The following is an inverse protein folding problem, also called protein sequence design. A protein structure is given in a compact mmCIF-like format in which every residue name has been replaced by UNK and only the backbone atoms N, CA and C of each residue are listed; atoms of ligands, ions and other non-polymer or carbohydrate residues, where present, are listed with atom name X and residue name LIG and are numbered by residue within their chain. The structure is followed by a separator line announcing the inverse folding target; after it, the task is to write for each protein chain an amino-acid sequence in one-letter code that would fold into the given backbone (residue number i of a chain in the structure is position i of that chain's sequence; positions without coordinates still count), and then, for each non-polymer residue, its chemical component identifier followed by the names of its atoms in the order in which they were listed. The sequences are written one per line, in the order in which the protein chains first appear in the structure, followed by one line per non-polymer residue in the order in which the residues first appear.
data_IF_217973802300
#
_entry.id   IF_217973802300
#
_cell.length_a   1.000
_cell.length_b   1.000
_cell.length_c   1.000
_cell.angle_alpha   90.00
_cell.angle_beta   90.00
_cell.angle_gamma   90.00
#
_symmetry.space_group_name_H-M   'P 1'
#
loop_
_entity.id
_entity.type
_entity.pdbx_description
1 polymer ?
#
# COMPACT_ATOMS: atom_id res chain seq x y z
N UNK A 1 -34.38 -17.43 27.58
CA UNK A 1 -33.23 -18.36 26.73
C UNK A 1 -33.80 -18.22 25.64
N UNK A 2 -32.71 -18.03 24.31
CA UNK A 2 -33.42 -17.70 22.75
C UNK A 2 -32.95 -18.74 22.75
N UNK A 3 -33.26 -19.49 21.35
CA UNK A 3 -32.64 -20.38 20.59
C UNK A 3 -32.90 -19.91 19.00
N UNK A 4 -31.24 -19.62 19.18
CA UNK A 4 -31.17 -19.44 17.67
C UNK A 4 -31.68 -21.03 16.51
N UNK A 5 -31.98 -20.12 15.36
CA UNK A 5 -32.38 -21.55 14.72
C UNK A 5 -31.06 -21.50 13.30
N UNK A 6 -30.75 -22.23 13.08
CA UNK A 6 -29.15 -22.59 12.52
C UNK A 6 -29.91 -22.75 11.56
N UNK A 7 -30.18 -21.98 9.99
CA UNK A 7 -30.39 -22.67 8.65
C UNK A 7 -30.02 -23.82 8.35
N UNK A 8 -30.68 -24.54 7.50
CA UNK A 8 -29.91 -26.11 7.36
C UNK A 8 -29.10 -25.97 5.90
N UNK A 9 -28.21 -26.31 6.21
CA UNK A 9 -26.72 -26.33 5.42
C UNK A 9 -27.40 -26.84 3.54
N UNK A 10 -26.89 -26.64 2.61
CA UNK A 10 -27.43 -26.98 1.31
C UNK A 10 -27.12 -28.51 1.45
N UNK A 11 -28.09 -29.33 0.97
CA UNK A 11 -27.71 -30.88 0.55
C UNK A 11 -26.67 -31.06 -0.31
N UNK A 12 -25.54 -31.67 -0.33
CA UNK A 12 -24.67 -32.32 -1.33
C UNK A 12 -25.14 -32.50 -2.28
N UNK A 13 -26.64 -33.04 -3.54
CA UNK A 13 -26.71 -32.55 -4.43
C UNK A 13 -27.23 -31.37 -5.03
N UNK A 14 -27.45 -30.38 -4.09
CA UNK A 14 -27.76 -29.28 -4.35
C UNK A 14 -26.13 -28.21 -4.85
N UNK A 15 -25.04 -28.73 -3.88
CA UNK A 15 -23.99 -28.38 -4.36
C UNK A 15 -23.43 -28.84 -5.90
N UNK A 16 -23.10 -30.14 -5.77
CA UNK A 16 -23.02 -30.57 -6.98
C UNK A 16 -23.53 -30.19 -8.29
N UNK A 17 -24.82 -30.03 -8.49
CA UNK A 17 -25.96 -29.15 -9.07
C UNK A 17 -25.87 -27.97 -9.58
N UNK A 18 -25.29 -26.68 -8.92
CA UNK A 18 -24.52 -25.88 -8.73
C UNK A 18 -23.14 -25.92 -9.50
N UNK A 19 -22.42 -26.58 -9.17
CA UNK A 19 -20.98 -26.39 -9.66
C UNK A 19 -21.37 -27.44 -11.17
N UNK A 20 -22.33 -27.65 -11.69
CA UNK A 20 -22.17 -28.55 -12.54
C UNK A 20 -23.04 -27.63 -14.08
N UNK A 21 -23.80 -26.69 -13.52
CA UNK A 21 -23.95 -25.25 -13.94
C UNK A 21 -22.90 -24.50 -14.04
N UNK A 22 -22.55 -24.01 -13.22
CA UNK A 22 -21.17 -23.05 -13.47
C UNK A 22 -19.61 -23.75 -14.26
N UNK A 23 -20.01 -25.14 -14.15
CA UNK A 23 -18.80 -25.65 -15.30
C UNK A 23 -19.58 -25.53 -16.44
N UNK A 24 -20.77 -25.90 -16.68
CA UNK A 24 -21.07 -25.64 -18.34
C UNK A 24 -21.54 -24.56 -19.00
N UNK A 25 -21.73 -23.49 -17.91
CA UNK A 25 -21.25 -22.12 -18.72
C UNK A 25 -20.21 -21.49 -18.84
N UNK A 26 -18.76 -22.12 -18.18
CA UNK A 26 -17.86 -21.90 -18.33
C UNK A 26 -17.43 -22.51 -19.83
N UNK A 27 -17.96 -24.00 -20.29
CA UNK A 27 -17.58 -24.69 -21.29
C UNK A 27 -18.06 -24.21 -22.54
N UNK A 28 -19.10 -23.36 -22.28
CA UNK A 28 -20.27 -22.91 -23.16
C UNK A 28 -19.16 -21.06 -24.15
N UNK A 29 -18.90 -20.76 -23.00
CA UNK A 29 -17.47 -19.31 -23.08
C UNK A 29 -16.60 -19.75 -23.83
N UNK A 30 -16.06 -21.03 -23.29
CA UNK A 30 -14.77 -21.62 -23.90
C UNK A 30 -15.10 -21.92 -25.28
N UNK A 31 -16.58 -22.17 -26.13
CA UNK A 31 -16.47 -22.72 -26.92
C UNK A 31 -16.69 -22.00 -28.24
N UNK A 32 -16.60 -20.14 -27.93
CA UNK A 32 -17.01 -18.92 -28.48
C UNK A 32 -18.35 -18.89 -28.45
N UNK A 33 -18.56 -18.34 -27.63
CA UNK A 33 -20.31 -17.62 -27.36
C UNK A 33 -20.86 -17.02 -28.41
N UNK A 34 -22.33 -17.02 -28.70
CA UNK A 34 -23.20 -16.64 -30.09
C UNK A 34 -22.53 -15.43 -30.32
N UNK A 35 -21.74 -15.49 -31.79
CA UNK A 35 -22.39 -13.83 -32.31
C UNK A 35 -23.09 -13.48 -33.01
N UNK A 36 -23.49 -12.66 -32.39
CA UNK A 36 -24.72 -11.26 -32.72
C UNK A 36 -24.37 -10.63 -33.82
N UNK A 37 -24.10 -10.82 -35.11
CA UNK A 37 -23.86 -10.03 -36.54
C UNK A 37 -24.65 -8.65 -36.55
N UNK A 38 -23.95 -7.46 -36.64
CA UNK A 38 -24.32 -5.92 -36.87
C UNK A 38 -23.55 -5.28 -37.67
N UNK A 39 -24.00 -5.43 -38.87
CA UNK A 39 -23.06 -4.95 -40.19
C UNK A 39 -23.47 -3.14 -40.39
N UNK A 40 -22.38 -2.55 -40.49
CA UNK A 40 -22.52 -1.26 -41.37
C UNK A 40 -22.01 -0.34 -40.46
N UNK A 41 -20.77 0.26 -40.33
CA UNK A 41 -20.54 1.83 -40.67
C UNK A 41 -19.22 1.81 -41.28
N UNK A 42 -19.28 2.16 -42.82
CA UNK A 42 -17.80 2.64 -43.40
C UNK A 42 -17.53 4.32 -42.90
N UNK A 43 -16.39 4.13 -42.89
CA UNK A 43 -15.99 5.99 -42.98
C UNK A 43 -14.66 5.94 -43.64
N UNK A 44 -14.85 6.97 -44.31
CA UNK A 44 -13.80 6.98 -45.47
C UNK A 44 -12.50 8.56 -44.91
N UNK A 45 -11.31 8.05 -45.15
CA UNK A 45 -10.46 9.11 -45.40
C UNK A 45 -10.75 9.38 -47.01
N UNK A 46 -10.13 11.01 -47.13
CA UNK A 46 -9.04 11.64 -47.07
C UNK A 46 -9.64 13.43 -46.33
N UNK A 47 -8.53 14.11 -46.29
CA UNK A 47 -7.15 14.68 -46.93
C UNK A 47 -6.10 15.25 -46.03
N UNK A 48 -4.76 14.82 -46.57
CA UNK A 48 -3.93 16.19 -45.70
C UNK A 48 -3.77 17.59 -46.67
N UNK A 49 -3.76 19.07 -45.70
CA UNK A 49 -3.13 19.83 -46.23
C UNK A 49 -1.78 20.43 -46.14
N UNK A 50 -0.90 20.70 -46.98
CA UNK A 50 0.46 20.87 -47.05
C UNK A 50 1.71 21.72 -45.87
N UNK A 51 2.37 21.62 -46.21
CA UNK A 51 3.30 22.13 -45.23
C UNK A 51 3.88 24.02 -45.79
N UNK A 52 3.55 24.80 -44.27
CA UNK A 52 3.98 26.40 -44.90
C UNK A 52 5.63 26.37 -44.14
N UNK A 53 6.48 26.46 -45.23
CA UNK A 53 8.21 27.16 -44.81
C UNK A 53 7.89 28.41 -44.51
N UNK A 54 9.09 28.73 -42.93
CA UNK A 54 9.46 29.84 -42.68
C UNK A 54 10.11 30.92 -43.62
N UNK A 55 9.73 32.10 -43.29
CA UNK A 55 10.59 33.16 -43.87
C UNK A 55 11.98 33.52 -43.32
N UNK A 56 12.70 33.65 -43.44
CA UNK A 56 14.42 33.80 -42.37
C UNK A 56 14.14 35.98 -42.04
N UNK A 57 15.29 35.73 -40.98
CA UNK A 57 15.67 36.42 -40.93
C UNK A 57 15.37 38.38 -40.51
N UNK A 58 15.49 38.85 -39.67
CA UNK A 58 16.28 40.26 -38.87
C UNK A 58 16.83 39.91 -37.69
N UNK A 59 17.79 39.80 -37.29
CA UNK A 59 18.79 39.83 -36.38
C UNK A 59 19.79 41.14 -36.42
N UNK A 60 19.71 41.64 -35.10
CA UNK A 60 20.90 43.04 -35.09
C UNK A 60 22.30 42.52 -34.10
N UNK A 61 23.48 42.83 -34.88
CA UNK A 61 24.65 42.62 -34.35
C UNK A 61 25.20 43.55 -33.46
N UNK A 62 24.88 43.88 -32.57
CA UNK A 62 25.32 45.19 -31.24
C UNK A 62 24.82 45.33 -30.16
N UNK A 63 25.41 44.30 -29.05
CA UNK A 63 25.73 44.78 -27.60
C UNK A 63 26.75 43.03 -27.24
N UNK A 64 27.66 43.01 -26.65
CA UNK A 64 28.31 42.25 -26.15
C UNK A 64 28.59 43.19 -24.88
N UNK A 65 27.98 41.82 -23.44
CA UNK A 65 28.55 42.80 -21.88
C UNK A 65 29.63 41.62 -21.69
N UNK A 66 30.45 42.41 -20.77
CA UNK A 66 31.93 42.05 -20.42
C UNK A 66 31.59 40.73 -19.09
N UNK A 67 32.95 40.66 -19.47
CA UNK A 67 33.92 38.93 -19.06
C UNK A 67 33.91 39.44 -17.28
N UNK A 68 33.46 38.47 -16.56
CA UNK A 68 34.19 38.49 -15.19
C UNK A 68 34.59 38.00 -14.48
N UNK A 69 36.10 38.02 -13.70
CA UNK A 69 37.11 37.56 -13.29
C UNK A 69 36.76 36.35 -12.55
N UNK A 70 37.53 35.30 -12.93
CA UNK A 70 37.83 34.14 -11.78
C UNK A 70 38.95 34.40 -11.12
N UNK A 71 38.12 34.35 -9.50
CA UNK A 71 39.11 34.79 -8.23
C UNK A 71 39.45 33.16 -7.72
N UNK A 72 40.66 33.58 -7.29
CA UNK A 72 41.51 32.34 -6.75
C UNK A 72 40.88 31.56 -5.47
N UNK A 73 41.01 30.35 -5.41
CA UNK A 73 40.66 29.79 -4.62
C UNK A 73 42.03 29.05 -3.74
N UNK A 74 41.99 28.84 -2.69
CA UNK A 74 42.72 28.46 -1.58
C UNK A 74 42.70 26.97 -1.61
N UNK A 75 44.10 26.34 -2.06
CA UNK A 75 44.00 24.58 -1.56
C UNK A 75 43.85 23.88 -0.34
N UNK A 76 42.61 23.17 -0.77
CA UNK A 76 42.08 22.23 0.09
C UNK A 76 42.85 20.98 1.02
N UNK A 77 42.79 20.76 2.17
CA UNK A 77 44.41 19.69 2.70
C UNK A 77 43.34 18.39 2.64
N UNK A 78 43.94 17.27 1.79
CA UNK A 78 43.23 16.02 1.73
C UNK A 78 43.89 15.18 3.24
N UNK A 79 43.33 14.72 4.01
CA UNK A 79 43.29 13.75 4.86
C UNK A 79 42.83 12.53 4.50
N UNK A 80 43.80 11.71 4.31
CA UNK A 80 44.00 10.05 4.09
C UNK A 80 43.86 8.95 5.06
N UNK A 81 42.80 8.86 5.51
CA UNK A 81 42.14 7.82 6.10
C UNK A 81 42.67 6.40 5.47
N UNK A 82 43.69 5.62 5.91
CA UNK A 82 43.67 4.19 5.27
C UNK A 82 43.04 3.19 6.45
N UNK A 83 41.74 2.86 6.07
CA UNK A 83 41.21 1.46 6.63
C UNK A 83 42.11 0.43 6.47
N UNK A 84 42.54 -0.52 7.22
CA UNK A 84 42.75 -1.72 7.06
C UNK A 84 41.69 -2.73 6.78
N UNK A 85 41.61 -3.70 5.45
CA UNK A 85 41.07 -4.77 5.59
C UNK A 85 41.57 -5.38 6.21
N UNK A 86 40.60 -6.55 6.77
CA UNK A 86 40.64 -7.52 7.70
C UNK A 86 40.33 -9.07 6.49
N UNK A 87 41.74 -9.55 6.17
CA UNK A 87 42.10 -10.53 5.26
C UNK A 87 40.44 -11.59 5.55
N UNK A 88 40.15 -12.35 4.65
CA UNK A 88 39.11 -13.08 4.57
C UNK A 88 39.74 -14.66 5.35
N UNK A 89 39.20 -15.16 5.91
CA UNK A 89 39.26 -16.29 6.17
C UNK A 89 39.21 -17.58 5.73
N UNK A 90 39.98 -18.07 5.55
CA UNK A 90 40.74 -19.26 4.16
C UNK A 90 38.97 -20.05 4.34
N UNK A 91 38.47 -20.34 3.18
CA UNK A 91 37.29 -20.89 3.11
C UNK A 91 37.27 -22.53 3.72
N UNK A 92 36.95 -22.88 4.55
CA UNK A 92 36.23 -24.05 5.23
C UNK A 92 36.37 -25.32 4.09
N UNK A 93 36.68 -26.60 4.08
CA UNK A 93 36.82 -27.73 3.03
C UNK A 93 35.87 -28.30 3.28
N UNK A 94 34.96 -28.49 2.38
CA UNK A 94 33.49 -29.39 2.26
C UNK A 94 34.11 -31.16 2.33
N UNK A 95 33.78 -31.52 4.15
CA UNK A 95 33.39 -32.42 4.63
C UNK A 95 32.76 -33.40 4.08
N UNK A 96 32.93 -34.77 3.26
CA UNK A 96 32.45 -35.38 2.53
C UNK A 96 31.31 -36.01 3.25
N UNK A 97 30.19 -35.94 2.87
CA UNK A 97 29.00 -36.56 3.31
C UNK A 97 29.01 -38.02 3.56
N UNK A 98 29.06 -38.71 5.09
CA UNK A 98 28.95 -39.82 4.92
C UNK A 98 27.45 -40.44 5.12
N UNK A 99 27.14 -41.29 4.09
CA UNK A 99 26.24 -41.97 3.48
C UNK A 99 25.67 -42.77 4.92
N UNK A 100 24.01 -42.23 4.97
CA UNK A 100 23.28 -42.72 6.39
C UNK A 100 22.22 -43.43 5.36
N UNK A 101 22.24 -44.97 5.83
CA UNK A 101 21.33 -46.15 5.10
C UNK A 101 20.10 -45.91 5.14
N UNK A 102 18.95 -46.11 4.10
CA UNK A 102 17.59 -45.54 4.46
C UNK A 102 17.17 -47.08 5.05
N UNK A 103 16.13 -46.73 5.98
CA UNK A 103 15.71 -47.86 6.70
C UNK A 103 14.84 -48.51 5.65
N UNK A 104 14.02 -49.66 6.12
CA UNK A 104 13.80 -50.33 5.00
C UNK A 104 12.13 -50.54 4.98
N UNK A 105 10.94 -50.01 4.00
CA UNK A 105 9.59 -50.12 4.54
C UNK A 105 9.21 -51.15 4.60
N UNK A 106 8.17 -51.31 5.80
CA UNK A 106 7.64 -52.77 6.00
C UNK A 106 6.07 -52.16 5.51
N UNK A 107 5.91 -53.53 4.31
CA UNK A 107 4.49 -53.63 3.86
C UNK A 107 3.47 -54.39 4.43
N UNK A 108 2.31 -53.43 5.48
CA UNK A 108 1.20 -54.31 5.96
C UNK A 108 0.29 -54.25 5.14
N UNK A 109 -0.26 -54.80 4.65
CA UNK A 109 -1.26 -55.60 3.56
C UNK A 109 -2.75 -55.54 4.57
N UNK A 110 -3.57 -54.49 4.29
CA UNK A 110 -4.75 -54.79 4.58
C UNK A 110 -5.56 -55.64 2.84
N UNK A 111 -7.25 -56.73 3.48
CA UNK A 111 -7.93 -56.96 2.26
C UNK A 111 -8.03 -56.18 1.83
N UNK A 112 -9.02 -56.03 0.91
CA UNK A 112 -9.72 -55.38 -0.18
C UNK A 112 -11.40 -55.74 0.43
N UNK A 113 -11.85 -54.86 0.90
CA UNK A 113 -13.58 -54.99 1.18
C UNK A 113 -14.61 -55.03 0.16
N UNK A 114 -14.68 -56.06 -0.19
CA UNK A 114 -15.60 -55.82 -1.29
C UNK A 114 -17.58 -55.69 -0.63
N UNK A 115 -17.53 -54.76 -1.42
CA UNK A 115 -18.60 -54.11 -1.09
C UNK A 115 -20.57 -54.70 -2.31
N UNK A 116 -20.67 -56.02 -1.89
CA UNK A 116 -21.75 -56.20 -2.72
C UNK A 116 -22.67 -55.30 -2.92
N UNK A 117 -23.19 -55.00 -4.31
CA UNK A 117 -24.66 -54.30 -3.99
C UNK A 117 -25.84 -54.96 -3.56
N UNK A 118 -26.76 -54.62 -2.28
CA UNK A 118 -27.76 -55.22 -2.47
C UNK A 118 -29.27 -54.52 -3.14
N UNK A 119 -29.63 -54.96 -3.95
CA UNK A 119 -30.86 -54.59 -4.50
C UNK A 119 -32.10 -54.30 -3.56
N UNK A 120 -32.23 -53.66 -3.88
CA UNK A 120 -34.04 -52.38 -3.22
C UNK A 120 -35.23 -52.83 -3.70
N UNK A 121 -35.60 -54.25 -2.92
CA UNK A 121 -37.62 -54.71 -3.37
C UNK A 121 -38.35 -53.70 -3.33
N UNK A 122 -38.75 -53.43 -4.25
CA UNK A 122 -40.20 -52.91 -4.61
C UNK A 122 -41.32 -53.62 -5.12
N UNK A 123 -42.59 -53.43 -5.00
CA UNK A 123 -43.33 -52.55 -4.59
C UNK A 123 -44.71 -52.80 -3.65
N UNK A 124 -45.86 -51.59 -3.68
CA UNK A 124 -47.13 -51.43 -3.68
C UNK A 124 -48.12 -50.86 -4.13
N UNK A 125 -48.89 -51.25 -4.78
CA UNK A 125 -49.92 -50.64 -5.45
C UNK A 125 -50.80 -49.91 -4.40
N UNK A 126 -51.99 -48.82 -4.69
CA UNK A 126 -52.82 -48.39 -5.82
C UNK A 126 -53.27 -47.46 -6.24
N UNK A 127 -54.12 -46.71 -7.14
CA UNK A 127 -54.52 -45.70 -7.57
C UNK A 127 -56.23 -45.04 -7.42
N UNK A 128 -56.54 -43.47 -7.69
CA UNK A 128 -57.59 -43.17 -8.57
C UNK A 128 -57.44 -41.87 -8.55
N UNK A 129 -57.73 -41.56 -9.71
CA UNK A 129 -58.15 -41.25 -10.63
C UNK A 129 -59.56 -39.82 -10.48
N UNK A 130 -58.95 -38.44 -11.09
CA UNK A 130 -60.13 -37.58 -11.51
C UNK A 130 -59.06 -36.80 -12.88
N UNK A 131 -59.69 -36.61 -13.80
CA UNK A 131 -59.41 -35.59 -15.04
C UNK A 131 -60.94 -34.95 -15.21
N UNK A 132 -60.83 -33.65 -15.32
CA UNK A 132 -61.92 -32.85 -16.63
C UNK A 132 -61.17 -31.52 -16.60
N UNK A 133 -60.65 -30.65 -17.85
CA UNK A 133 -61.01 -30.29 -18.86
C UNK A 133 -61.64 -29.15 -18.14
N UNK A 134 -61.39 -27.34 -18.94
CA UNK A 134 -61.49 -27.19 -20.15
C UNK A 134 -62.69 -26.16 -20.83
N UNK A 135 -62.57 -24.70 -21.01
CA UNK A 135 -63.04 -23.94 -22.32
C UNK A 135 -63.15 -22.47 -21.08
N UNK A 136 -62.38 -21.42 -21.75
CA UNK A 136 -62.66 -20.53 -23.20
C UNK A 136 -63.72 -19.99 -23.65
N UNK A 137 -63.76 -18.63 -23.96
CA UNK A 137 -62.72 -17.91 -24.90
C UNK A 137 -63.31 -16.03 -24.38
N UNK A 138 -62.53 -15.30 -24.76
CA UNK A 138 -62.74 -14.35 -25.50
C UNK A 138 -62.31 -12.62 -26.09
N UNK A 139 -61.72 -12.24 -27.54
CA UNK A 139 -61.07 -10.75 -27.61
C UNK A 139 -61.82 -9.51 -27.84
N UNK A 140 -61.45 -8.78 -28.32
CA UNK A 140 -60.01 -8.33 -28.91
C UNK A 140 -59.82 -6.55 -28.94
N UNK A 141 -58.61 -6.39 -29.11
CA UNK A 141 -58.21 -4.69 -29.28
C UNK A 141 -58.46 -3.90 -30.84
N UNK A 142 -58.18 -2.97 -31.39
CA UNK A 142 -56.68 -1.97 -30.24
C UNK A 142 -57.19 -0.45 -30.83
N UNK A 143 -55.90 0.41 -30.49
CA UNK A 143 -55.20 1.30 -31.49
C UNK A 143 -54.28 2.32 -30.56
N UNK A 144 -53.73 2.72 -31.56
CA UNK A 144 -52.31 3.68 -31.27
C UNK A 144 -52.20 4.85 -31.01
N UNK A 145 -51.03 5.46 -30.50
CA UNK A 145 -50.20 6.75 -31.15
C UNK A 145 -49.59 7.56 -30.28
N UNK A 146 -48.57 7.62 -31.03
CA UNK A 146 -47.44 8.64 -30.05
C UNK A 146 -47.73 10.04 -29.35
N UNK A 147 -46.81 10.52 -28.75
CA UNK A 147 -45.45 11.22 -29.23
C UNK A 147 -44.88 12.55 -28.16
N UNK A 148 -43.54 11.88 -27.94
CA UNK A 148 -42.29 13.14 -26.85
C UNK A 148 -42.97 14.19 -26.39
N UNK A 149 -42.23 14.67 -25.35
CA UNK A 149 -41.34 15.57 -24.79
C UNK A 149 -40.02 15.18 -23.57
N UNK A 150 -38.89 15.86 -23.65
CA UNK A 150 -38.08 15.95 -22.71
C UNK A 150 -38.10 17.26 -21.49
N UNK A 151 -37.18 17.15 -20.87
CA UNK A 151 -37.90 17.98 -19.44
C UNK A 151 -36.77 19.33 -18.95
N UNK A 152 -37.32 19.90 -17.72
CA UNK A 152 -36.62 20.28 -17.22
C UNK A 152 -36.23 20.14 -15.64
N UNK A 153 -35.00 20.56 -14.58
CA UNK A 153 -34.33 20.89 -13.89
C UNK A 153 -33.91 22.38 -13.76
N UNK A 154 -33.54 22.38 -12.86
CA UNK A 154 -34.01 22.91 -11.19
C UNK A 154 -34.57 24.20 -10.63
N UNK A 155 -34.74 24.19 -9.54
CA UNK A 155 -34.55 25.20 -8.68
C UNK A 155 -34.44 24.99 -7.57
N UNK A 156 -33.64 26.21 -7.18
CA UNK A 156 -33.65 26.51 -5.39
C UNK A 156 -34.05 27.89 -5.09
N UNK A 157 -34.14 27.31 -3.62
CA UNK A 157 -34.84 28.96 -2.71
C UNK A 157 -34.54 28.47 -1.84
N UNK A 158 -34.18 29.41 -0.88
CA UNK A 158 -33.21 29.80 0.45
C UNK A 158 -34.85 29.94 1.47
N UNK A 159 -34.51 29.66 2.48
CA UNK A 159 -35.53 29.72 3.60
C UNK A 159 -34.01 29.94 5.21
N UNK A 160 -34.28 30.57 6.14
CA UNK A 160 -33.79 30.61 7.06
C UNK A 160 -34.39 30.12 8.77
N UNK A 161 -33.59 29.89 9.50
CA UNK A 161 -34.26 29.52 10.80
C UNK A 161 -33.99 28.61 11.63
N UNK A 162 -32.86 28.08 12.85
CA UNK A 162 -33.17 29.01 13.79
C UNK A 162 -32.06 28.83 14.81
N UNK A 163 -31.54 29.65 15.22
CA UNK A 163 -30.26 29.60 16.17
C UNK A 163 -30.43 29.47 17.73
N UNK A 164 -30.13 28.44 18.38
CA UNK A 164 -30.17 27.98 19.62
C UNK A 164 -28.64 28.50 20.75
N UNK A 165 -28.48 29.59 20.92
CA UNK A 165 -27.41 29.95 21.88
C UNK A 165 -27.00 28.81 23.06
N UNK A 166 -26.15 28.49 23.11
CA UNK A 166 -25.19 27.80 24.56
C UNK A 166 -24.72 29.02 25.12
N UNK A 167 -24.79 29.24 26.01
CA UNK A 167 -24.23 30.15 27.38
C UNK A 167 -22.80 29.75 27.11
N UNK A 168 -21.44 30.53 27.36
CA UNK A 168 -19.87 30.64 27.69
C UNK A 168 -20.19 31.28 29.37
N UNK A 169 -19.30 30.01 30.07
CA UNK A 169 -19.23 31.02 31.24
C UNK A 169 -17.33 31.45 31.09
N UNK A 170 -17.39 32.81 31.31
CA UNK A 170 -15.99 33.53 31.01
C UNK A 170 -15.22 33.64 32.65
N UNK A 171 -14.10 33.69 32.86
CA UNK A 171 -13.45 33.80 34.01
C UNK A 171 -13.64 34.80 34.78
N UNK A 172 -14.09 34.78 36.52
CA UNK A 172 -13.71 35.15 37.62
C UNK A 172 -12.40 36.25 37.66
N UNK A 173 -12.54 37.44 38.31
CA UNK A 173 -12.12 38.14 38.39
C UNK A 173 -11.00 38.67 39.73
N UNK A 174 -10.04 39.35 40.16
CA UNK A 174 -9.07 38.96 41.33
C UNK A 174 -9.32 39.99 42.23
N UNK A 175 -9.26 39.09 43.63
CA UNK A 175 -8.57 40.36 44.66
C UNK A 175 -8.46 38.78 45.52
N UNK A 176 -7.75 38.71 46.75
CA UNK A 176 -7.02 39.69 48.07
C UNK A 176 -6.10 39.30 48.03
N UNK A 177 -4.98 40.43 48.63
CA UNK A 177 -3.19 40.03 49.11
C UNK A 177 -3.04 39.49 50.15
N UNK A 178 -2.10 38.89 50.33
CA UNK A 178 -0.68 38.94 51.67
C UNK A 178 -0.86 37.79 52.67
N UNK A 179 -0.48 36.63 52.65
CA UNK A 179 0.60 36.85 53.66
C UNK A 179 1.65 36.21 53.49
N UNK A 180 2.75 36.15 53.72
CA UNK A 180 4.56 35.53 54.44
C UNK A 180 4.33 35.51 55.93
N UNK A 181 5.08 34.29 55.97
CA UNK A 181 5.97 33.77 56.79
C UNK A 181 7.01 32.11 56.08
N UNK A 182 8.45 32.76 55.83
CA UNK A 182 9.32 32.50 55.85
C UNK A 182 9.60 32.16 57.56
N UNK A 183 10.23 31.22 57.96
CA UNK A 183 11.05 30.89 59.13
C UNK A 183 12.94 30.04 58.11
N UNK A 184 13.86 30.69 58.66
CA UNK A 184 14.96 30.29 58.07
C UNK A 184 15.54 29.89 59.56
N UNK A 185 16.43 28.94 59.12
CA UNK A 185 17.95 28.18 60.02
C UNK A 185 17.66 27.25 61.05
N UNK A 186 18.25 26.44 61.20
CA UNK A 186 19.21 25.94 62.35
C UNK A 186 19.83 24.67 61.93
N UNK A 187 21.28 25.08 61.45
CA UNK A 187 21.87 24.04 61.83
C UNK A 187 22.59 23.49 63.06
N UNK A 188 22.21 22.03 63.00
CA UNK A 188 23.45 21.03 64.11
C UNK A 188 23.27 19.98 63.91
N UNK A 189 24.82 19.33 64.40
CA UNK A 189 25.74 18.29 64.27
C UNK A 189 26.57 17.22 64.48
N UNK A 190 25.73 16.16 64.65
CA UNK A 190 26.37 14.64 65.31
C UNK A 190 26.03 13.51 64.12
N UNK A 191 26.86 12.21 64.48
CA UNK A 191 26.28 11.13 63.48
C UNK A 191 25.84 10.21 63.99
N UNK A 192 25.52 9.17 63.19
CA UNK A 192 25.09 7.68 63.26
C UNK A 192 25.26 7.12 61.90
N UNK A 193 25.43 5.68 61.64
CA UNK A 193 25.73 5.25 60.29
C UNK A 193 24.19 4.71 59.66
N UNK A 194 24.08 4.27 58.70
CA UNK A 194 23.03 3.23 58.33
C UNK A 194 22.98 3.28 56.68
N UNK A 195 23.64 2.09 56.43
CA UNK A 195 23.69 1.91 54.58
C UNK A 195 22.10 2.23 54.40
N UNK A 196 21.59 2.88 53.31
CA UNK A 196 20.69 3.16 52.69
C UNK A 196 21.33 3.09 51.25
N UNK A 197 20.43 2.23 50.56
CA UNK A 197 20.83 2.31 48.99
C UNK A 197 20.16 3.68 48.31
N UNK A 198 20.90 4.57 47.71
CA UNK A 198 21.01 5.75 46.75
C UNK A 198 19.98 4.80 45.66
N UNK A 199 18.89 4.95 45.94
CA UNK A 199 17.91 4.68 44.45
C UNK A 199 18.32 5.84 43.68
N UNK A 200 19.17 5.75 43.03
CA UNK A 200 19.41 6.47 41.28
C UNK A 200 18.25 6.99 40.79
N UNK A 201 17.91 8.07 41.21
CA UNK A 201 16.43 9.02 40.35
C UNK A 201 17.12 9.03 39.00
N UNK A 202 16.44 8.56 38.25
CA UNK A 202 16.65 8.28 36.64
C UNK A 202 17.07 10.24 36.06
N UNK A 203 18.74 10.03 35.88
CA UNK A 203 18.58 11.89 35.15
C UNK A 203 17.70 11.41 34.06
N UNK A 204 16.98 12.74 34.29
CA UNK A 204 16.01 13.01 32.80
C UNK A 204 16.31 13.64 32.07
N UNK A 205 16.93 12.52 31.29
CA UNK A 205 17.93 12.25 30.03
C UNK A 205 16.95 13.60 28.93
N UNK A 206 17.12 14.97 28.79
CA UNK A 206 16.71 15.94 28.36
C UNK A 206 17.04 15.04 26.52
N UNK A 207 15.97 15.00 26.09
CA UNK A 207 15.71 14.48 24.79
C UNK A 207 16.30 15.88 23.76
N UNK A 208 17.62 15.31 23.64
CA UNK A 208 17.76 16.11 22.82
C UNK A 208 16.63 15.87 20.76
N UNK A 209 16.01 17.04 20.76
CA UNK A 209 15.17 16.93 19.72
C UNK A 209 15.84 16.88 18.30
N UNK A 210 15.35 15.14 17.72
CA UNK A 210 16.10 14.46 17.20
C UNK A 210 15.55 15.15 15.53
N UNK A 211 16.67 16.16 15.28
CA UNK A 211 16.35 16.91 14.00
C UNK A 211 16.50 15.98 12.97
N UNK A 212 15.45 15.44 12.50
CA UNK A 212 14.91 15.29 10.81
C UNK A 212 15.48 15.95 9.96
N UNK A 213 15.94 14.92 8.67
CA UNK A 213 16.22 15.39 7.77
C UNK A 213 15.04 16.38 6.96
N UNK A 214 15.37 17.16 5.86
CA UNK A 214 14.59 17.80 4.81
C UNK A 214 13.95 16.78 4.11
N UNK A 215 13.25 16.49 3.60
CA UNK A 215 12.74 15.86 2.51
C UNK A 215 11.09 16.91 1.67
N UNK A 216 11.53 16.86 0.77
CA UNK A 216 10.70 17.58 -0.57
C UNK A 216 9.47 16.68 -1.28
N UNK A 217 8.66 15.95 -0.99
CA UNK A 217 7.81 14.96 -1.34
C UNK A 217 7.47 15.49 -3.09
N UNK A 218 7.61 14.20 -3.88
CA UNK A 218 7.32 14.81 -5.20
C UNK A 218 5.78 15.40 -5.36
N UNK A 219 5.48 16.10 -6.40
CA UNK A 219 4.39 16.53 -6.71
C UNK A 219 3.51 15.21 -7.31
N UNK A 220 2.18 15.36 -7.08
CA UNK A 220 0.87 14.80 -7.94
C UNK A 220 1.27 13.90 -9.08
N UNK A 221 0.91 12.92 -9.00
CA UNK A 221 1.05 11.93 -10.18
C UNK A 221 0.51 10.77 -10.08
N UNK A 222 0.10 9.73 -10.90
CA UNK A 222 -0.63 8.78 -10.90
C UNK A 222 0.24 7.77 -11.94
N UNK A 223 0.69 6.88 -11.77
CA UNK A 223 1.17 6.02 -12.26
C UNK A 223 0.37 4.22 -12.32
N UNK A 224 0.70 3.86 -13.68
CA UNK A 224 0.44 2.58 -14.14
C UNK A 224 1.14 1.55 -13.67
N UNK A 225 1.36 0.20 -13.40
CA UNK A 225 2.56 -0.99 -13.40
C UNK A 225 1.53 -2.15 -14.15
N UNK A 226 2.03 -3.13 -14.67
CA UNK A 226 2.20 -4.07 -15.30
C UNK A 226 2.97 -5.08 -13.85
N UNK A 227 1.83 -6.03 -13.24
CA UNK A 227 2.51 -6.57 -12.04
C UNK A 227 2.55 -7.74 -12.53
N UNK A 228 4.07 -8.63 -12.12
CA UNK A 228 4.53 -10.03 -12.43
C UNK A 228 4.48 -10.59 -10.59
N UNK A 229 3.43 -11.37 -10.30
CA UNK A 229 3.93 -11.85 -9.49
C UNK A 229 3.70 -13.78 -9.08
N UNK A 230 3.83 -14.38 -7.95
CA UNK A 230 3.63 -15.75 -7.47
C UNK A 230 2.99 -15.81 -5.80
N UNK A 231 2.27 -16.82 -5.51
CA UNK A 231 1.76 -16.95 -4.51
C UNK A 231 1.69 -18.55 -4.71
N UNK A 232 2.27 -18.65 -3.80
CA UNK A 232 2.61 -20.06 -3.76
C UNK A 232 3.00 -21.04 -4.64
N UNK A 233 4.17 -20.68 -5.51
CA UNK A 233 4.36 -21.19 -6.79
C UNK A 233 3.71 -20.83 -7.62
N UNK A 234 2.32 -20.12 -7.79
CA UNK A 234 1.24 -19.99 -8.86
C UNK A 234 1.58 -18.93 -9.15
N UNK A 235 2.04 -18.46 -10.56
CA UNK A 235 2.17 -16.75 -11.23
C UNK A 235 1.48 -17.07 -11.35
N UNK A 236 0.40 -15.44 -11.42
CA UNK A 236 -0.30 -14.73 -11.73
C UNK A 236 0.52 -13.24 -12.32
N UNK A 237 -0.77 -12.70 -13.11
CA UNK A 237 -0.35 -11.02 -13.76
C UNK A 237 -1.53 -9.93 -12.88
N UNK A 238 -1.22 -9.28 -12.57
CA UNK A 238 -2.42 -8.12 -12.56
C UNK A 238 -1.71 -7.16 -12.24
N UNK A 239 -2.50 -5.84 -12.32
CA UNK A 239 -2.81 -4.26 -12.57
C UNK A 239 -2.14 -3.40 -11.51
N UNK A 240 -1.15 -2.73 -11.37
CA UNK A 240 -1.43 -1.48 -10.29
C UNK A 240 -1.67 -0.36 -11.17
N UNK A 241 -2.44 0.69 -9.86
CA UNK A 241 -2.36 1.99 -9.80
C UNK A 241 -2.34 2.96 -8.75
N UNK A 242 -1.21 3.52 -8.78
CA UNK A 242 -0.76 4.43 -7.62
C UNK A 242 -1.49 5.54 -8.17
N UNK A 243 -2.19 6.28 -7.41
CA UNK A 243 -2.92 7.89 -7.14
C UNK A 243 -1.99 8.32 -6.22
N UNK A 244 -1.70 9.61 -6.50
CA UNK A 244 -0.66 10.45 -5.33
C UNK A 244 -1.21 11.77 -5.69
N UNK A 245 -1.51 12.59 -4.62
CA UNK A 245 -1.94 13.85 -4.95
C UNK A 245 -1.57 14.50 -3.57
N UNK A 246 -0.96 15.90 -3.59
CA UNK A 246 -0.33 16.88 -2.67
C UNK A 246 -1.16 17.67 -2.80
N UNK A 247 -2.05 18.33 -1.63
CA UNK A 247 -2.79 19.45 -1.41
C UNK A 247 -2.92 20.55 -0.31
N UNK A 248 -2.73 21.83 0.18
CA UNK A 248 -2.74 22.40 1.14
C UNK A 248 -2.47 22.07 2.36
N UNK A 249 -0.89 21.39 2.34
CA UNK A 249 -0.22 20.81 3.30
C UNK A 249 0.01 19.49 3.66
N UNK A 250 -1.00 18.84 3.06
CA UNK A 250 -2.04 17.15 3.22
C UNK A 250 -1.37 16.45 1.84
N UNK A 251 -1.61 15.02 2.18
CA UNK A 251 -0.96 14.27 1.01
C UNK A 251 -2.36 13.23 0.95
N UNK A 252 -2.53 12.42 -0.32
CA UNK A 252 -3.59 11.44 -0.59
C UNK A 252 -2.74 10.61 -1.19
N UNK A 253 -2.34 9.26 -0.69
CA UNK A 253 -1.85 7.87 -1.57
C UNK A 253 -3.03 6.61 -2.05
N UNK A 254 -3.03 6.01 -3.05
CA UNK A 254 -3.73 4.59 -3.07
C UNK A 254 -3.13 3.65 -3.90
N UNK A 255 -2.93 2.98 -3.48
CA UNK A 255 -2.42 1.88 -4.44
C UNK A 255 -3.36 0.68 -4.49
N UNK A 256 -3.65 0.67 -5.61
CA UNK A 256 -5.29 -0.63 -6.27
C UNK A 256 -4.36 -1.54 -6.70
N UNK A 257 -4.67 -2.32 -6.46
CA UNK A 257 -3.80 -3.83 -6.87
C UNK A 257 -4.96 -4.84 -7.80
N UNK A 258 -5.31 -5.17 -8.54
CA UNK A 258 -6.20 -5.88 -9.49
C UNK A 258 -6.24 -7.19 -10.49
N UNK A 259 -5.89 -8.57 -9.74
CA UNK A 259 -5.96 -9.77 -10.47
C UNK A 259 -7.28 -10.34 -10.61
N UNK A 260 -7.09 -10.83 -12.44
CA UNK A 260 -8.22 -11.13 -13.27
C UNK A 260 -8.72 -12.65 -12.45
N UNK A 261 -10.15 -12.01 -11.90
CA UNK A 261 -10.61 -13.35 -11.45
C UNK A 261 -10.46 -13.38 -10.10
N UNK A 262 -9.13 -13.24 -9.37
CA UNK A 262 -8.77 -13.50 -8.06
C UNK A 262 -8.81 -12.59 -7.06
N UNK A 263 -9.75 -11.10 -7.55
CA UNK A 263 -9.90 -10.12 -6.63
C UNK A 263 -8.82 -8.91 -6.77
N UNK A 264 -9.42 -7.96 -5.64
CA UNK A 264 -8.35 -6.88 -5.64
C UNK A 264 -7.82 -6.48 -4.58
N UNK A 265 -7.18 -5.56 -4.17
CA UNK A 265 -6.55 -5.32 -2.75
C UNK A 265 -6.08 -3.73 -2.96
N UNK A 266 -6.61 -2.60 -2.28
CA UNK A 266 -5.94 -1.25 -2.12
C UNK A 266 -5.52 -0.78 -0.79
N UNK A 267 -3.90 -0.11 -1.10
CA UNK A 267 -3.63 0.50 0.10
C UNK A 267 -3.52 1.89 -0.12
N UNK A 268 -4.21 2.50 0.65
CA UNK A 268 -4.23 4.09 1.06
C UNK A 268 -3.74 4.37 2.41
N UNK A 269 -2.81 5.84 2.07
CA UNK A 269 -2.21 6.20 3.28
C UNK A 269 -2.66 7.89 3.03
N UNK A 270 -2.84 8.51 4.06
CA UNK A 270 -3.49 10.10 4.73
C UNK A 270 -2.68 10.75 5.44
N UNK A 271 -1.89 11.91 5.32
CA UNK A 271 -1.52 12.62 6.56
C UNK A 271 -1.28 14.02 6.13
N UNK A 272 -0.69 14.55 6.65
CA UNK A 272 0.30 16.02 6.39
C UNK A 272 1.38 16.05 5.72
N UNK A 273 2.11 17.10 5.45
CA UNK A 273 3.43 17.43 4.84
C UNK A 273 4.07 18.13 5.64
N UNK A 274 4.84 18.26 6.50
CA UNK A 274 5.81 19.14 7.13
C UNK A 274 7.32 19.03 6.66
N UNK A 275 7.87 19.83 7.09
CA UNK A 275 9.79 19.87 7.10
C UNK A 275 10.64 18.71 6.47
N UNK A 276 9.87 17.31 7.57
CA UNK A 276 10.99 16.48 6.97
C UNK A 276 9.94 15.70 6.13
N UNK A 277 9.47 16.24 5.39
CA UNK A 277 8.27 15.21 4.51
C UNK A 277 6.85 14.54 5.15
N UNK A 278 6.45 13.65 5.11
CA UNK A 278 5.12 12.82 4.93
C UNK A 278 5.28 12.52 6.53
N UNK A 279 4.28 13.08 6.86
CA UNK A 279 3.43 12.70 8.41
C UNK A 279 2.38 12.30 8.27
N UNK A 280 2.42 10.73 7.92
CA UNK A 280 1.20 9.76 7.88
C UNK A 280 -0.06 10.32 9.43
N UNK A 281 -1.23 10.26 8.75
CA UNK A 281 -2.63 10.02 10.35
C UNK A 281 -3.21 8.85 9.91
N UNK A 282 -2.93 8.30 8.97
CA UNK A 282 -3.70 7.23 8.72
C UNK A 282 -3.42 5.82 7.34
N UNK A 283 -2.91 4.70 7.56
CA UNK A 283 -2.94 3.76 6.85
C UNK A 283 -3.98 2.71 6.47
N UNK A 284 -4.31 2.38 5.84
CA UNK A 284 -5.42 1.03 5.34
C UNK A 284 -4.66 0.13 4.03
N UNK A 285 -5.24 -1.10 4.31
CA UNK A 285 -5.10 -2.25 3.67
C UNK A 285 -6.34 -3.02 3.93
N UNK A 286 -6.89 -2.79 2.48
CA UNK A 286 -7.84 -3.56 1.73
C UNK A 286 -7.99 -4.44 1.32
N UNK A 287 -8.61 -5.73 1.39
CA UNK A 287 -8.95 -6.73 0.39
C UNK A 287 -9.54 -7.83 1.01
N UNK A 288 -9.93 -9.04 1.20
CA UNK A 288 -11.48 -9.31 1.59
C UNK A 288 -12.41 -8.73 2.82
N UNK A 289 -11.50 -7.63 3.92
CA UNK A 289 -11.30 -6.46 4.57
C UNK A 289 -10.84 -6.04 4.56
N UNK A 290 -10.97 -4.91 5.44
CA UNK A 290 -9.62 -3.71 5.99
C UNK A 290 -9.40 -3.59 7.22
N UNK A 291 -7.77 -3.54 7.31
CA UNK A 291 -7.22 -3.12 8.32
C UNK A 291 -6.69 -2.00 8.68
N UNK A 292 -6.29 -1.34 9.44
CA UNK A 292 -5.59 -0.06 9.27
C UNK A 292 -5.08 0.09 10.62
N UNK A 293 -3.38 0.82 9.83
CA UNK A 293 -2.98 2.27 11.47
C UNK A 293 -3.36 3.38 11.68
N UNK A 294 -3.85 3.52 12.70
CA UNK A 294 -3.23 5.19 12.55
C UNK A 294 -2.27 6.31 13.41
N UNK A 295 -1.99 6.70 13.06
CA UNK A 295 -1.00 7.38 14.10
C UNK A 295 -1.60 8.67 14.62
N UNK A 296 -1.09 8.45 15.53
CA UNK A 296 -1.87 9.49 16.79
C UNK A 296 -0.32 10.25 17.28
N UNK A 297 -0.15 11.47 16.99
CA UNK A 297 0.78 12.16 16.92
C UNK A 297 0.90 13.25 18.27
N UNK A 298 -0.34 13.26 18.93
CA UNK A 298 -0.76 14.22 20.32
C UNK A 298 -0.51 12.73 21.32
N UNK A 299 -0.67 11.21 20.56
CA UNK A 299 -0.35 11.12 21.92
C UNK A 299 0.66 9.84 22.31
N UNK A 300 1.42 10.27 20.97
CA UNK A 300 2.67 9.60 20.50
C UNK A 300 2.96 8.19 20.12
N UNK A 301 1.47 8.07 19.94
CA UNK A 301 1.66 6.43 19.21
C UNK A 301 0.74 5.59 18.18
N UNK A 302 1.10 4.43 17.79
CA UNK A 302 0.37 4.06 16.33
C UNK A 302 -0.45 2.73 16.93
N UNK A 303 -1.87 3.22 16.77
CA UNK A 303 -2.91 2.29 17.01
C UNK A 303 -3.61 1.09 15.85
N UNK A 304 -3.39 -0.28 15.99
CA UNK A 304 -3.89 -0.72 14.98
C UNK A 304 -5.46 -1.34 14.52
N UNK A 305 -6.39 -1.05 13.87
CA UNK A 305 -7.91 -1.74 13.87
C UNK A 305 -8.02 -3.09 14.02
N UNK A 306 -7.26 -3.92 14.13
CA UNK A 306 -6.96 -5.32 14.13
C UNK A 306 -6.90 -5.61 15.87
N UNK A 307 -6.91 -4.84 16.80
CA UNK A 307 -6.20 -4.89 18.21
C UNK A 307 -4.93 -5.60 18.49
N UNK A 308 -4.27 -5.49 17.57
CA UNK A 308 -2.75 -6.09 18.03
C UNK A 308 -2.53 -4.57 18.74
N UNK A 309 -1.22 -4.93 19.40
CA UNK A 309 -0.64 -3.81 20.46
C UNK A 309 -0.42 -2.61 19.52
N UNK A 310 -0.38 -1.50 20.24
CA UNK A 310 -0.08 -0.33 19.75
C UNK A 310 1.59 -0.30 19.89
N UNK A 311 1.82 0.34 19.01
CA UNK A 311 3.64 1.21 19.12
C UNK A 311 3.92 2.29 19.62
N UNK A 312 4.78 2.56 20.09
CA UNK A 312 5.24 3.94 20.01
C UNK A 312 5.90 4.54 18.88
N UNK A 313 5.33 6.32 18.50
CA UNK A 313 5.35 6.99 17.12
C UNK A 313 6.57 6.98 17.35
N UNK A 314 7.74 6.84 16.63
CA UNK A 314 8.85 7.80 16.85
C UNK A 314 8.92 8.69 15.50
N UNK A 315 9.80 9.86 15.98
CA UNK A 315 9.92 11.16 14.92
C UNK A 315 10.23 10.14 13.11
N UNK A 316 9.57 11.31 12.11
CA UNK A 316 9.68 10.31 10.77
C UNK A 316 8.69 9.21 10.71
N UNK A 317 8.24 8.37 10.97
CA UNK A 317 7.71 7.33 10.94
C UNK A 317 6.71 7.25 9.86
N UNK A 318 6.57 6.06 8.85
CA UNK A 318 5.97 6.15 8.05
C UNK A 318 5.29 5.04 7.87
N UNK A 319 3.90 4.62 7.15
CA UNK A 319 3.49 3.50 6.48
C UNK A 319 4.12 2.75 5.18
N UNK A 320 3.35 1.62 4.84
CA UNK A 320 4.64 0.44 4.06
C UNK A 320 3.17 1.33 2.45
N UNK A 321 3.30 2.14 2.38
CA UNK A 321 2.80 3.11 1.37
C UNK A 321 3.16 4.41 1.07
N UNK A 322 3.05 5.36 2.21
CA UNK A 322 3.99 6.10 2.09
C UNK A 322 5.10 6.45 2.16
N UNK A 323 5.88 5.32 2.64
CA UNK A 323 7.72 5.57 2.78
C UNK A 323 7.89 5.40 1.19
N UNK A 324 7.25 5.18 -0.08
CA UNK A 324 7.88 5.50 -1.07
C UNK A 324 7.95 6.71 -1.27
N UNK A 325 6.78 7.42 -1.42
CA UNK A 325 6.86 8.79 -1.92
C UNK A 325 8.16 10.14 -0.34
N UNK A 326 7.75 9.72 0.54
CA UNK A 326 8.93 9.77 1.49
C UNK A 326 10.57 9.74 1.19
N UNK A 327 10.90 8.14 0.71
CA UNK A 327 12.16 8.32 0.10
C UNK A 327 12.44 8.82 -1.16
N UNK A 328 11.39 9.11 -2.05
CA UNK A 328 11.56 10.28 -3.42
C UNK A 328 12.03 11.55 -2.63
N UNK A 329 11.03 11.76 -1.35
CA UNK A 329 11.37 12.82 -1.15
C UNK A 329 12.46 13.64 -0.38
N UNK A 330 13.27 12.24 -0.04
CA UNK A 330 14.66 12.85 0.90
C UNK A 330 15.44 12.57 -0.29
N UNK A 331 15.71 11.88 -1.17
CA UNK A 331 16.29 11.73 -2.68
C UNK A 331 16.47 13.44 -3.05
N UNK A 332 15.17 13.33 -3.64
CA UNK A 332 15.15 15.26 -3.98
C UNK A 332 15.71 15.77 -3.12
N UNK A 333 15.55 16.35 -2.19
CA UNK A 333 16.25 17.27 -0.79
C UNK A 333 17.42 16.77 -0.99
N UNK A 334 17.93 16.17 -1.03
CA UNK A 334 19.61 16.24 -0.67
C UNK A 334 19.99 14.58 -0.98
N UNK A 335 20.43 14.69 -2.86
CA UNK A 335 21.06 13.84 -3.55
C UNK A 335 22.55 12.92 -3.31
N UNK A 336 23.35 13.92 -2.81
CA UNK A 336 24.50 13.81 -2.44
C UNK A 336 24.55 13.07 -0.79
N UNK A 337 23.85 13.49 0.04
CA UNK A 337 23.31 12.66 1.20
C UNK A 337 22.94 11.22 1.04
N UNK A 338 22.36 10.84 0.06
CA UNK A 338 21.86 9.29 -0.15
C UNK A 338 22.83 8.82 -1.19
N UNK A 339 23.88 8.95 -1.73
CA UNK A 339 24.56 8.45 -2.36
C UNK A 339 24.98 6.63 -2.30
N UNK A 340 25.37 5.91 -3.09
CA UNK A 340 25.77 4.86 -2.98
C UNK A 340 26.16 3.56 -2.02
N UNK A 341 25.77 2.76 -0.58
CA UNK A 341 26.78 2.55 -0.15
C UNK A 341 26.17 3.07 0.95
N UNK A 342 25.47 4.30 1.12
CA UNK A 342 24.48 4.64 2.57
C UNK A 342 23.43 3.90 3.29
N UNK A 343 22.82 4.34 3.96
CA UNK A 343 22.21 3.48 4.60
C UNK A 343 21.04 4.64 5.31
N UNK A 344 19.69 4.40 5.53
CA UNK A 344 18.72 5.05 5.87
C UNK A 344 17.80 3.97 7.05
N UNK A 345 17.10 4.64 8.21
CA UNK A 345 16.26 3.93 8.84
C UNK A 345 15.00 5.00 9.03
N UNK A 346 14.44 3.73 9.28
CA UNK A 346 13.02 5.15 9.81
C UNK A 346 11.97 3.50 10.03
N UNK A 347 11.33 3.95 11.17
CA UNK A 347 9.84 3.34 11.14
C UNK A 347 9.25 3.21 10.20
N UNK A 348 8.93 2.16 10.03
CA UNK A 348 7.58 1.89 9.31
C UNK A 348 6.63 0.73 9.70
N UNK A 349 4.72 1.47 9.79
CA UNK A 349 4.29 0.45 9.82
C UNK A 349 3.41 0.07 9.11
N UNK A 350 3.15 -1.30 9.39
CA UNK A 350 2.20 -1.93 8.81
C UNK A 350 0.73 -2.17 9.06
N UNK A 351 -0.28 -2.70 9.09
CA UNK A 351 -1.50 -3.22 9.83
C UNK A 351 -1.79 -3.59 11.17
N UNK A 352 -0.27 -4.22 11.97
CA UNK A 352 -0.44 -4.49 13.00
C UNK A 352 0.84 -4.36 13.28
N UNK A 353 2.01 -4.03 12.95
CA UNK A 353 3.20 -3.73 13.64
C UNK A 353 4.02 -2.69 13.27
N UNK A 354 4.67 -1.69 13.88
CA UNK A 354 5.31 -0.85 13.53
C UNK A 354 7.33 -1.07 13.70
N UNK A 355 7.70 -2.16 13.12
CA UNK A 355 9.33 -2.03 13.58
C UNK A 355 9.94 -0.75 12.29
N UNK A 356 11.25 -0.75 12.94
CA UNK A 356 12.10 0.11 12.35
C UNK A 356 12.93 -0.89 11.24
N UNK A 357 12.92 0.04 10.11
CA UNK A 357 13.39 -0.97 9.02
C UNK A 357 14.74 0.41 8.62
N UNK A 358 15.12 -0.62 7.57
CA UNK A 358 16.92 -0.15 7.65
C UNK A 358 17.27 -0.80 6.08
N UNK A 359 17.12 0.91 5.16
CA UNK A 359 17.55 0.31 3.66
C UNK A 359 18.88 0.51 3.28
N UNK A 360 19.76 -0.37 2.46
CA UNK A 360 20.88 -0.11 2.03
C UNK A 360 20.38 0.83 0.87
N UNK A 361 21.09 1.83 0.21
CA UNK A 361 21.04 2.33 -1.24
C UNK A 361 21.98 2.16 -1.77
N UNK A 362 21.71 1.45 -3.22
CA UNK A 362 22.59 1.08 -3.98
C UNK A 362 23.24 1.84 -5.22
N UNK A 363 23.94 1.02 -6.10
CA UNK A 363 24.51 2.04 -7.13
C UNK A 363 23.27 2.72 -8.26
N UNK A 364 23.24 3.72 -8.90
CA UNK A 364 22.69 4.06 -9.98
C UNK A 364 22.84 3.02 -10.87
N UNK A 365 22.16 2.41 -11.65
CA UNK A 365 21.78 2.09 -13.04
C UNK A 365 20.86 2.53 -13.83
N UNK A 366 20.67 1.86 -15.22
CA UNK A 366 19.95 1.77 -15.90
C UNK A 366 18.75 0.78 -16.30
N UNK A 367 17.39 0.78 -15.97
CA UNK A 367 17.00 -0.45 -16.37
C UNK A 367 15.84 -0.19 -17.36
N UNK A 368 15.43 -1.14 -17.93
CA UNK A 368 14.02 -1.35 -18.59
C UNK A 368 12.71 -1.89 -18.09
N UNK A 369 11.71 -1.18 -18.34
CA UNK A 369 10.39 -1.06 -18.11
C UNK A 369 9.40 -1.23 -19.25
N UNK A 370 8.13 -1.70 -18.72
CA UNK A 370 7.62 -1.34 -20.15
C UNK A 370 7.29 0.31 -20.30
N UNK A 371 7.14 0.83 -19.77
CA UNK A 371 7.25 2.84 -20.41
C UNK A 371 8.31 2.85 -21.29
N UNK A 372 9.46 2.02 -20.86
CA UNK A 372 10.27 2.47 -21.25
C UNK A 372 12.11 2.51 -20.48
N UNK A 373 13.15 2.87 -20.97
CA UNK A 373 14.67 2.90 -20.13
C UNK A 373 14.28 4.26 -19.21
N UNK A 374 15.21 3.92 -17.62
CA UNK A 374 14.85 4.62 -16.99
C UNK A 374 16.54 4.90 -16.32
N UNK A 375 17.18 5.75 -16.09
CA UNK A 375 18.23 5.86 -14.99
C UNK A 375 17.70 5.61 -13.71
N UNK A 376 17.85 5.33 -12.48
CA UNK A 376 17.50 4.72 -11.33
C UNK A 376 18.57 4.54 -10.52
N UNK A 377 18.00 4.91 -9.20
CA UNK A 377 18.74 4.65 -7.81
C UNK A 377 17.84 3.58 -7.32
N UNK A 378 18.58 2.26 -7.28
CA UNK A 378 18.28 1.15 -6.50
C UNK A 378 18.31 1.39 -4.90
N UNK A 379 17.24 1.12 -4.18
CA UNK A 379 17.04 1.33 -2.54
C UNK A 379 16.35 0.55 -2.52
N UNK A 380 17.01 -0.73 -1.39
CA UNK A 380 16.75 -2.02 -0.78
C UNK A 380 16.18 -2.35 0.77
N UNK A 381 15.45 -2.85 1.07
CA UNK A 381 15.51 -3.13 2.40
C UNK A 381 15.27 -4.70 2.19
N UNK A 382 16.93 -5.39 2.69
CA UNK A 382 17.24 -6.53 3.10
C UNK A 382 16.84 -7.20 4.52
N UNK A 383 16.11 -8.62 4.68
CA UNK A 383 15.60 -9.13 5.32
C UNK A 383 16.61 -9.38 6.55
N UNK A 384 16.34 -9.40 7.83
CA UNK A 384 17.39 -8.99 9.09
C UNK A 384 16.98 -10.29 9.78
N UNK A 385 15.53 -11.01 9.63
CA UNK A 385 15.03 -11.85 11.04
C UNK A 385 14.37 -12.80 9.95
N UNK A 386 14.02 -14.18 10.35
CA UNK A 386 13.24 -15.59 9.27
C UNK A 386 12.37 -14.98 9.05
N UNK A 387 10.86 -14.01 9.10
CA UNK A 387 9.60 -13.60 8.67
C UNK A 387 9.96 -12.14 7.80
N UNK A 388 11.01 -11.27 8.08
CA UNK A 388 11.04 -10.20 7.16
C UNK A 388 10.93 -10.39 5.74
N UNK A 389 9.97 -9.60 4.64
CA UNK A 389 10.14 -9.17 3.81
C UNK A 389 11.03 -8.84 2.56
N UNK A 390 11.76 -8.98 1.62
CA UNK A 390 12.52 -8.37 1.51
C UNK A 390 12.36 -7.13 0.05
N UNK A 391 12.24 -5.68 0.60
CA UNK A 391 11.23 -4.68 -0.66
C UNK A 391 12.78 -4.02 -1.26
N UNK A 392 12.19 -3.95 -2.75
CA UNK A 392 13.31 -3.49 -3.72
C UNK A 392 12.67 -2.50 -4.15
N UNK A 393 12.98 -1.01 -4.25
CA UNK A 393 12.53 -0.18 -4.98
C UNK A 393 13.49 0.77 -6.30
N UNK A 394 13.07 0.60 -7.69
CA UNK A 394 14.10 1.71 -8.70
C UNK A 394 13.45 2.89 -8.96
N UNK A 395 14.06 4.21 -7.89
CA UNK A 395 13.25 5.13 -7.87
C UNK A 395 14.01 6.16 -9.25
N UNK A 396 13.33 6.70 -10.12
CA UNK A 396 13.70 7.57 -11.55
C UNK A 396 13.85 8.54 -10.67
N UNK A 397 15.53 9.31 -10.99
CA UNK A 397 15.71 11.07 -10.58
C UNK A 397 14.23 11.85 -11.66
N UNK A 398 14.50 11.48 -13.40
CA UNK A 398 13.30 11.73 -13.98
C UNK A 398 11.94 12.16 -13.78
N UNK A 399 11.32 11.75 -12.44
CA UNK A 399 9.86 11.49 -12.38
C UNK A 399 9.99 11.91 -10.47
N UNK A 400 10.87 13.03 -10.46
CA UNK A 400 10.80 13.14 -8.83
C UNK A 400 11.23 11.87 -7.86
N UNK A 401 12.31 10.90 -8.61
CA UNK A 401 12.57 9.66 -7.25
C UNK A 401 11.15 9.05 -7.27
N UNK A 402 10.49 9.25 -7.95
CA UNK A 402 8.87 8.17 -7.67
C UNK A 402 9.35 6.98 -8.95
N UNK A 403 9.06 5.90 -7.64
CA UNK A 403 9.10 4.45 -8.28
C UNK A 403 8.82 4.02 -9.65
N UNK A 404 9.67 3.50 -10.25
CA UNK A 404 9.65 2.93 -11.54
C UNK A 404 9.14 1.65 -11.86
N UNK A 405 10.07 0.83 -10.65
CA UNK A 405 9.89 -0.89 -10.19
C UNK A 405 10.01 -0.38 -8.59
N UNK A 406 8.97 -1.46 -8.43
CA UNK A 406 8.40 -2.03 -7.35
C UNK A 406 8.17 -3.58 -6.82
N UNK A 407 9.39 -4.12 -6.03
CA UNK A 407 9.43 -5.78 -5.56
C UNK A 407 9.23 -5.89 -4.40
N UNK A 408 8.17 -6.34 -4.02
CA UNK A 408 8.34 -6.94 -2.59
C UNK A 408 8.43 -8.76 -2.97
N UNK A 409 9.33 -9.07 -1.92
CA UNK A 409 9.39 -10.83 -1.56
C UNK A 409 9.11 -11.23 -0.20
N UNK A 410 8.30 -12.31 -0.06
CA UNK A 410 7.52 -12.41 1.46
C UNK A 410 8.69 -13.28 1.66
N UNK A 411 8.77 -13.80 2.83
CA UNK A 411 9.05 -14.70 3.80
C UNK A 411 8.78 -16.49 3.20
N UNK A 412 7.99 -16.63 2.53
CA UNK A 412 7.15 -17.66 2.18
C UNK A 412 7.54 -17.86 0.37
N UNK A 413 8.08 -16.79 -0.15
CA UNK A 413 8.46 -16.94 -1.28
C UNK A 413 7.36 -16.13 -2.25
N UNK A 414 6.50 -15.99 -1.56
CA UNK A 414 5.16 -14.58 -2.54
C UNK A 414 6.20 -13.67 -2.72
N UNK A 415 5.90 -13.03 -4.20
CA UNK A 415 6.19 -12.21 -5.47
C UNK A 415 5.37 -11.18 -5.32
N UNK A 416 5.54 -10.06 -5.50
CA UNK A 416 4.42 -9.12 -6.37
C UNK A 416 6.24 -8.14 -6.73
N UNK A 417 5.98 -8.27 -8.28
CA UNK A 417 7.15 -7.09 -8.87
C UNK A 417 6.63 -6.32 -9.66
N UNK A 418 6.19 -4.91 -9.70
CA UNK A 418 5.54 -4.01 -10.17
C UNK A 418 6.30 -3.06 -11.00
N UNK A 419 5.86 -3.18 -12.39
CA UNK A 419 6.98 -2.58 -13.41
C UNK A 419 6.11 -1.41 -14.24
N UNK A 420 6.47 0.43 -14.27
CA UNK A 420 5.77 1.08 -14.96
C UNK A 420 5.28 0.79 -16.56
N UNK A 421 4.11 0.95 -16.41
CA UNK A 421 3.42 0.35 -17.60
C UNK A 421 3.40 1.47 -18.95
N UNK A 422 3.39 2.42 -18.48
CA UNK A 422 3.50 3.87 -19.39
C UNK A 422 4.03 5.27 -18.94
N UNK A 423 4.35 6.01 -19.36
CA UNK A 423 4.52 7.34 -18.88
C UNK A 423 3.33 8.26 -18.28
N UNK A 424 3.12 8.40 -16.99
CA UNK A 424 2.21 9.54 -16.29
C UNK A 424 1.83 10.29 -17.26
#
# INVERSE_FOLDING_TARGET
MTRLLLSPSPRWPVLAMLVSVVLGLHLVLLAGGIHLHVPGAEKAEPTRPEAASPHPANNDPDHAPPLLSVSNAAPVHVSTVRWIVPTPAPAATPVAARRSDKPKPVARAAPPVHWVPVEAPAPAETPDTVTVAEAATHEPAPTDTSESAAPPAPQAASAAADAVAVPPLAPEAPAVATDLPSPAETLETAPADSDTLVAAAPASQSTSAVKLPPAQPPGSMRLQYDVDGSIKGLHYKAEGLLDWSVADGRYNARLDMRVMLLGSRSQSSTGRIGPSGLMPERFADKSRSEKAAHFDAAQQRIRFSNNAPEAPLQPGAQDRLSLFMQLAGLLQARPETYASGQTLTMQVAGTGDAPVWRFDIGEESTIRVPAGEFRVRHVARQPRKEFDSTVEMWLAPSLGHMPVRLRITQPNGDVADQKLRQMP
#
